data_IF_096015215006
#
_entry.id   IF_096015215006
#
_cell.length_a   1.000
_cell.length_b   1.000
_cell.length_c   1.000
_cell.angle_alpha   90.00
_cell.angle_beta   90.00
_cell.angle_gamma   90.00
#
_symmetry.space_group_name_H-M   'P 1'
#
loop_
_entity.id
_entity.type
_entity.pdbx_description
1 polymer ?
#
# COMPACT_ATOMS: atom_id res chain seq x y z
N UNK A 1 15.51 8.92 4.52
CA UNK A 1 14.47 8.48 3.99
C UNK A 1 13.75 8.42 5.29
N UNK A 2 12.22 8.16 5.24
CA UNK A 2 11.34 8.11 6.30
C UNK A 2 11.18 7.10 7.30
N UNK A 3 11.13 6.66 8.27
CA UNK A 3 11.04 5.47 8.83
C UNK A 3 9.89 4.18 8.54
N UNK A 4 9.03 5.28 8.02
CA UNK A 4 7.95 4.27 7.59
C UNK A 4 8.00 3.72 6.03
N UNK A 5 9.43 4.88 5.29
CA UNK A 5 9.73 3.49 3.97
C UNK A 5 10.47 2.53 4.31
N UNK A 6 11.63 3.27 5.28
CA UNK A 6 12.36 1.58 5.74
C UNK A 6 11.52 0.21 6.06
N UNK A 7 10.44 0.93 7.11
CA UNK A 7 9.12 -0.75 7.34
C UNK A 7 8.71 -0.93 5.93
N UNK A 8 8.29 -0.28 5.03
CA UNK A 8 7.82 -0.56 3.62
C UNK A 8 8.60 -1.10 2.85
N UNK A 9 9.92 -1.25 2.93
CA UNK A 9 11.08 -1.69 2.04
C UNK A 9 11.39 -3.18 2.49
N UNK A 10 11.20 -3.28 3.63
CA UNK A 10 11.03 -5.01 4.65
C UNK A 10 9.47 -5.32 4.08
N UNK A 11 8.75 -4.41 4.13
CA UNK A 11 7.27 -5.17 4.22
C UNK A 11 7.02 -6.19 3.14
N UNK A 12 7.36 -4.78 1.95
CA UNK A 12 7.32 -5.94 0.43
C UNK A 12 7.92 -6.53 0.32
N UNK A 13 9.19 -7.03 0.93
CA UNK A 13 9.69 -8.39 0.51
C UNK A 13 9.14 -9.58 0.77
N UNK A 14 7.81 -9.39 1.83
CA UNK A 14 7.69 -10.62 1.85
C UNK A 14 6.37 -10.92 0.62
N UNK A 15 5.95 -10.57 -0.21
CA UNK A 15 5.20 -10.40 -1.16
C UNK A 15 6.13 -10.81 -2.13
N UNK A 16 7.36 -10.40 -2.27
CA UNK A 16 8.70 -11.29 -3.29
C UNK A 16 8.64 -12.43 -2.73
N UNK A 17 9.15 -12.69 -1.80
CA UNK A 17 9.45 -14.15 -1.29
C UNK A 17 7.91 -15.19 -1.62
N UNK A 18 6.84 -14.71 -1.11
CA UNK A 18 6.08 -15.32 -1.65
C UNK A 18 5.79 -15.48 -3.57
N UNK A 19 6.19 -14.58 -4.76
CA UNK A 19 6.00 -14.65 -5.58
C UNK A 19 7.70 -15.74 -5.68
N UNK A 20 8.94 -15.76 -5.38
CA UNK A 20 9.79 -16.96 -5.59
C UNK A 20 9.29 -18.18 -5.18
N UNK A 21 8.45 -18.06 -3.80
CA UNK A 21 8.08 -19.22 -3.85
C UNK A 21 7.16 -20.18 -4.62
N UNK A 22 5.93 -18.73 -5.29
CA UNK A 22 5.33 -19.41 -6.44
C UNK A 22 6.32 -19.80 -7.65
N UNK A 23 7.31 -19.09 -8.17
CA UNK A 23 8.05 -19.58 -9.11
C UNK A 23 8.70 -20.75 -9.06
N UNK A 24 9.24 -21.45 -7.98
CA UNK A 24 10.12 -22.47 -7.82
C UNK A 24 8.88 -23.72 -7.72
N UNK A 25 7.48 -23.32 -6.78
CA UNK A 25 6.75 -24.86 -6.70
C UNK A 25 6.05 -24.87 -8.50
N UNK A 26 5.38 -23.62 -9.23
CA UNK A 26 5.36 -23.85 -10.57
C UNK A 26 5.69 -24.38 -11.39
N UNK A 27 7.57 -24.25 -11.07
CA UNK A 27 8.23 -25.42 -12.08
C UNK A 27 8.60 -26.62 -11.79
N UNK A 28 8.23 -26.91 -10.23
CA UNK A 28 8.40 -27.90 -10.00
C UNK A 28 7.45 -29.16 -9.80
N UNK A 29 6.23 -28.85 -10.45
CA UNK A 29 4.95 -28.92 -10.21
C UNK A 29 4.59 -30.26 -10.85
N UNK A 30 4.40 -31.66 -9.71
CA UNK A 30 4.47 -32.75 -10.48
C UNK A 30 2.70 -33.15 -11.10
N UNK A 31 1.41 -31.99 -10.43
CA UNK A 31 0.30 -32.43 -10.63
C UNK A 31 0.40 -30.43 -11.76
N UNK A 32 -0.86 -30.71 -12.32
CA UNK A 32 -1.52 -30.07 -13.74
C UNK A 32 -2.06 -28.66 -12.73
N UNK A 33 -2.10 -28.35 -11.63
CA UNK A 33 -2.74 -27.24 -10.73
C UNK A 33 -1.27 -25.91 -10.57
N UNK A 34 -2.13 -25.39 -10.97
CA UNK A 34 -1.34 -23.65 -10.57
C UNK A 34 -1.16 -22.97 -8.98
N UNK A 35 -0.17 -22.96 -8.76
CA UNK A 35 -0.09 -22.36 -7.42
C UNK A 35 -0.80 -21.32 -7.04
N UNK A 36 -2.01 -20.45 -7.61
CA UNK A 36 -2.52 -19.03 -7.46
C UNK A 36 -3.12 -18.60 -6.16
N UNK A 37 -3.23 -19.11 -5.07
CA UNK A 37 -3.18 -19.30 -3.85
C UNK A 37 -1.77 -18.22 -3.56
N UNK A 38 -0.58 -18.27 -3.98
CA UNK A 38 0.19 -18.02 -3.37
C UNK A 38 0.96 -16.33 -4.36
N UNK A 39 0.16 -16.17 -5.65
CA UNK A 39 -0.24 -14.98 -6.54
C UNK A 39 -1.46 -14.04 -5.51
N UNK A 40 -2.55 -14.64 -4.86
CA UNK A 40 -3.08 -14.06 -4.26
C UNK A 40 -2.75 -13.20 -3.10
N UNK A 41 -2.01 -14.30 -2.20
CA UNK A 41 -1.30 -14.49 -1.14
C UNK A 41 -0.14 -12.45 -1.11
N UNK A 42 0.41 -12.67 -2.54
CA UNK A 42 1.77 -11.76 -2.84
C UNK A 42 0.46 -10.74 -2.75
N UNK A 43 -0.55 -10.26 -3.69
CA UNK A 43 -1.41 -9.17 -4.02
C UNK A 43 -1.88 -8.77 -2.74
N UNK A 44 -2.40 -9.52 -1.41
CA UNK A 44 -2.80 -8.82 -0.33
C UNK A 44 -1.27 -8.54 0.79
N UNK A 45 -0.65 -9.37 0.76
CA UNK A 45 1.04 -8.25 1.44
C UNK A 45 1.54 -7.31 0.93
N UNK A 46 1.24 -7.19 -0.50
CA UNK A 46 1.54 -5.89 -1.41
C UNK A 46 0.61 -4.41 -0.46
N UNK A 47 -0.65 -5.31 -0.47
CA UNK A 47 -1.40 -4.07 -0.08
C UNK A 47 -1.43 -3.67 1.23
N UNK A 48 -1.22 -5.36 2.04
CA UNK A 48 -0.85 -4.93 3.15
C UNK A 48 0.03 -3.66 3.71
N UNK A 49 1.13 -4.11 3.35
CA UNK A 49 2.76 -2.89 2.90
C UNK A 49 2.32 -1.77 2.83
N UNK A 50 1.35 -1.19 2.00
CA UNK A 50 0.63 -0.28 1.46
C UNK A 50 -0.08 0.77 2.68
N UNK A 51 -0.77 -0.17 3.51
CA UNK A 51 -1.51 0.47 4.26
C UNK A 51 -0.91 1.03 5.44
N UNK A 52 -0.02 -0.05 5.59
CA UNK A 52 0.99 0.10 6.94
C UNK A 52 2.05 1.11 6.85
N UNK A 53 2.65 1.22 5.50
CA UNK A 53 3.16 2.16 5.40
C UNK A 53 2.33 3.69 5.89
N UNK A 54 1.10 3.84 5.13
CA UNK A 54 0.58 5.16 4.86
C UNK A 54 0.23 5.52 6.35
N UNK A 55 -0.11 4.58 7.02
CA UNK A 55 -0.30 5.08 8.46
C UNK A 55 0.83 5.46 8.92
N UNK A 56 2.24 4.61 8.94
CA UNK A 56 3.03 4.86 10.07
C UNK A 56 3.44 6.52 9.13
N UNK A 57 3.20 6.53 7.78
CA UNK A 57 4.08 7.79 6.97
C UNK A 57 3.84 8.96 7.76
N UNK A 58 2.00 9.01 7.86
CA UNK A 58 1.40 9.87 8.02
C UNK A 58 1.52 10.21 10.08
N UNK A 59 1.75 9.13 10.87
CA UNK A 59 1.76 9.53 12.06
C UNK A 59 3.57 10.30 12.34
N UNK A 60 4.29 10.15 11.78
CA UNK A 60 5.94 9.87 11.23
C UNK A 60 5.61 11.54 11.07
N UNK A 61 5.26 12.13 10.19
CA UNK A 61 5.11 13.68 9.47
C UNK A 61 4.70 14.20 11.10
N UNK A 62 3.56 14.00 11.02
CA UNK A 62 2.76 14.42 12.52
C UNK A 62 2.98 14.87 13.72
N UNK A 63 3.68 13.73 13.93
CA UNK A 63 4.77 13.57 15.04
C UNK A 63 5.88 14.68 14.71
N UNK A 64 6.28 14.85 13.73
CA UNK A 64 7.74 16.01 13.78
C UNK A 64 7.16 17.41 13.76
N UNK A 65 6.08 17.88 13.05
CA UNK A 65 5.08 18.97 13.01
C UNK A 65 5.15 19.62 14.13
N UNK A 66 4.27 18.47 15.24
CA UNK A 66 4.15 18.45 16.57
C UNK A 66 5.17 18.85 17.25
N UNK A 67 6.39 18.11 17.21
CA UNK A 67 7.00 18.40 18.26
C UNK A 67 7.59 19.38 18.71
N UNK A 68 7.24 20.87 18.18
CA UNK A 68 7.30 21.85 19.50
C UNK A 68 6.34 22.25 20.65
N UNK A 69 5.16 21.76 20.57
CA UNK A 69 3.89 21.84 21.24
C UNK A 69 4.05 20.26 22.08
N UNK A 70 5.07 19.39 21.80
CA UNK A 70 5.19 18.55 22.64
C UNK A 70 4.48 18.62 24.36
N UNK A 71 3.63 17.56 24.64
CA UNK A 71 3.40 17.70 26.13
C UNK A 71 2.11 18.54 26.17
N UNK A 72 1.86 19.46 25.51
CA UNK A 72 0.53 20.31 25.50
C UNK A 72 -1.00 19.15 25.16
N UNK A 73 -2.38 19.65 25.43
CA UNK A 73 -3.14 19.46 25.45
C UNK A 73 -3.66 19.21 23.36
N UNK A 74 -3.19 20.08 23.21
CA UNK A 74 -3.27 20.20 21.49
C UNK A 74 -3.09 19.38 21.16
N UNK A 75 -1.27 18.73 21.15
CA UNK A 75 -0.89 17.94 20.52
C UNK A 75 -0.80 16.37 20.82
N UNK A 76 -1.52 16.59 22.27
CA UNK A 76 -2.42 15.25 23.01
C UNK A 76 -3.49 14.59 22.35
N UNK A 77 -4.55 15.96 21.68
CA UNK A 77 -5.65 15.80 20.87
C UNK A 77 -5.41 15.34 19.65
N UNK A 78 -4.58 16.35 19.34
CA UNK A 78 -4.34 16.04 17.74
C UNK A 78 -3.69 14.06 17.38
N UNK A 79 -2.74 14.50 17.76
CA UNK A 79 -2.33 12.80 18.31
C UNK A 79 -2.86 11.35 18.42
N UNK A 80 -4.04 11.59 19.26
CA UNK A 80 -4.73 11.32 19.73
C UNK A 80 -6.32 10.66 18.61
N UNK A 81 -6.32 11.62 18.42
CA UNK A 81 -7.44 11.53 17.39
C UNK A 81 -7.04 10.78 15.66
N UNK A 82 -5.66 11.37 15.31
CA UNK A 82 -5.18 10.61 14.29
C UNK A 82 -5.30 9.05 14.46
N UNK A 83 -5.10 8.62 15.68
CA UNK A 83 -4.83 6.92 16.29
C UNK A 83 -6.11 6.52 16.14
N UNK A 84 -7.02 7.06 16.75
CA UNK A 84 -8.67 6.86 16.61
C UNK A 84 -8.78 6.70 15.40
N UNK A 85 -8.61 7.65 14.41
CA UNK A 85 -9.37 7.45 12.89
C UNK A 85 -8.05 6.15 12.16
N UNK A 86 -6.77 6.14 12.61
CA UNK A 86 -6.47 4.87 11.52
C UNK A 86 -6.79 3.50 12.35
N UNK A 87 -7.62 3.64 13.33
CA UNK A 87 -8.06 2.27 14.03
C UNK A 87 -9.32 2.09 12.76
N UNK A 88 -9.43 2.22 12.35
CA UNK A 88 -10.46 2.30 10.77
C UNK A 88 -9.83 3.06 9.64
N UNK A 89 -8.77 3.16 9.60
CA UNK A 89 -8.72 3.14 8.32
C UNK A 89 -7.98 2.30 7.10
N UNK A 90 -9.08 1.35 6.94
CA UNK A 90 -8.75 -0.25 6.09
C UNK A 90 -8.98 -0.16 4.84
N UNK A 91 -8.02 -0.62 3.96
CA UNK A 91 -8.31 -0.34 2.73
C UNK A 91 -8.42 1.16 1.79
N UNK A 92 -6.75 1.53 2.16
CA UNK A 92 -6.13 3.11 1.58
C UNK A 92 -5.91 3.51 -0.24
N UNK A 93 -7.53 3.78 -0.12
CA UNK A 93 -7.37 4.43 -1.83
C UNK A 93 -7.00 5.41 -1.82
N UNK A 94 -7.18 5.91 -2.82
CA UNK A 94 -6.67 7.17 -3.33
C UNK A 94 -7.41 8.42 -2.84
N UNK A 95 -8.55 8.07 -2.49
CA UNK A 95 -9.52 9.23 -1.81
C UNK A 95 -9.34 9.14 -0.56
N UNK A 96 -9.39 8.25 0.48
CA UNK A 96 -9.04 8.09 1.99
C UNK A 96 -7.94 8.42 1.87
N UNK A 97 -7.12 8.32 1.17
CA UNK A 97 -5.16 8.73 1.88
C UNK A 97 -5.43 9.89 1.38
N UNK A 98 -5.63 10.61 0.53
CA UNK A 98 -5.89 11.85 0.20
C UNK A 98 -6.39 13.09 1.41
N UNK A 99 -7.55 12.15 1.76
CA UNK A 99 -8.40 13.07 2.83
C UNK A 99 -7.75 12.73 3.84
N UNK A 100 -6.77 11.72 4.34
CA UNK A 100 -6.31 11.90 5.71
C UNK A 100 -5.27 12.74 5.70
N UNK A 101 -4.71 12.65 4.63
CA UNK A 101 -3.34 13.79 4.46
C UNK A 101 -3.88 14.85 4.57
N UNK A 102 -4.71 15.50 3.80
CA UNK A 102 -5.02 16.71 3.36
C UNK A 102 -5.81 17.07 4.90
N UNK A 103 -6.55 16.18 5.92
CA UNK A 103 -7.35 16.88 6.96
C UNK A 103 -6.10 17.01 8.51
N UNK A 104 -4.75 16.07 8.51
CA UNK A 104 -3.97 16.42 9.55
C UNK A 104 -2.67 17.03 9.13
N UNK A 105 -2.46 17.10 7.43
CA UNK A 105 -1.25 17.94 7.33
C UNK A 105 -1.50 19.05 6.40
N UNK A 106 -2.55 19.16 5.71
CA UNK A 106 -2.52 20.13 4.79
C UNK A 106 -2.08 20.14 3.61
N UNK A 107 -2.18 18.97 2.95
CA UNK A 107 -0.85 18.25 1.97
C UNK A 107 -1.90 17.03 0.88
N UNK A 108 -2.10 17.80 -0.38
CA UNK A 108 -2.59 17.10 -0.90
C UNK A 108 -1.53 15.85 -1.70
N UNK A 109 -1.26 14.68 -1.12
CA UNK A 109 -0.12 13.56 -1.68
C UNK A 109 -0.34 13.05 -2.72
N UNK A 110 -1.46 13.12 -3.34
CA UNK A 110 -1.70 12.55 -4.70
C UNK A 110 -1.21 13.41 -6.00
N UNK A 111 -1.46 15.07 -5.65
CA UNK A 111 -0.52 15.32 -6.32
C UNK A 111 0.55 14.88 -6.75
N UNK A 112 1.54 14.58 -5.93
CA UNK A 112 2.77 14.48 -6.46
C UNK A 112 2.92 12.93 -6.95
N UNK A 113 2.13 11.74 -7.11
CA UNK A 113 2.40 10.69 -7.39
C UNK A 113 2.24 10.77 -9.03
N UNK A 114 3.36 10.64 -9.43
CA UNK A 114 4.07 11.26 -10.61
C UNK A 114 5.89 10.56 -11.19
N UNK A 115 5.74 9.63 -11.62
CA UNK A 115 7.27 9.03 -11.88
C UNK A 115 7.34 8.59 -13.78
N UNK A 116 8.53 8.34 -13.92
CA UNK A 116 8.22 7.39 -15.55
C UNK A 116 7.10 6.59 -15.73
N UNK A 117 6.38 7.23 -16.39
CA UNK A 117 5.18 6.44 -17.22
C UNK A 117 4.18 6.18 -16.37
N UNK A 118 3.82 7.36 -15.52
CA UNK A 118 2.73 7.72 -14.80
C UNK A 118 2.85 8.86 -14.17
N UNK A 119 1.52 9.31 -14.40
CA UNK A 119 1.18 10.60 -13.93
C UNK A 119 0.32 10.51 -12.82
N UNK A 120 0.22 11.71 -12.11
CA UNK A 120 -1.05 11.43 -10.67
C UNK A 120 -1.95 10.69 -11.15
N UNK A 121 -2.97 11.49 -12.26
CA UNK A 121 -4.19 10.75 -12.75
C UNK A 121 -4.34 9.35 -12.63
N UNK A 122 -2.81 8.95 -13.33
CA UNK A 122 -3.17 7.42 -13.46
C UNK A 122 -2.81 6.57 -12.86
N UNK A 123 -1.82 6.98 -11.63
CA UNK A 123 -1.47 6.70 -10.30
C UNK A 123 -2.28 6.34 -9.47
N UNK A 124 -3.33 7.35 -9.49
CA UNK A 124 -4.97 7.12 -8.60
C UNK A 124 -5.50 6.05 -8.62
N UNK A 125 -6.05 6.26 -10.43
CA UNK A 125 -6.66 5.09 -10.69
C UNK A 125 -5.85 3.56 -10.92
N UNK A 126 -5.02 3.30 -11.19
CA UNK A 126 -4.05 2.01 -10.81
C UNK A 126 -4.36 1.62 -9.19
N UNK A 127 -3.87 3.12 -8.48
CA UNK A 127 -3.81 2.50 -7.26
C UNK A 127 -5.78 1.43 -6.63
N UNK A 128 -6.38 2.45 -7.03
CA UNK A 128 -7.63 1.79 -6.85
C UNK A 128 -8.03 0.83 -7.58
N UNK A 129 -7.25 0.41 -8.65
CA UNK A 129 -7.33 -0.80 -9.49
C UNK A 129 -6.94 -2.34 -8.65
N UNK A 130 -5.81 -1.73 -8.10
CA UNK A 130 -5.27 -2.59 -7.01
C UNK A 130 -5.63 -3.02 -5.96
N UNK A 131 -6.76 -2.24 -4.83
CA UNK A 131 -7.09 -1.82 -4.57
C UNK A 131 -8.72 -3.19 -4.44
N UNK A 132 -9.25 -2.42 -5.72
CA UNK A 132 -10.54 -3.55 -5.81
C UNK A 132 -9.93 -5.29 -6.24
N UNK A 133 -8.78 -5.37 -7.30
CA UNK A 133 -8.84 -6.45 -7.28
C UNK A 133 -8.12 -7.27 -6.18
N UNK A 134 -7.81 -6.78 -5.03
CA UNK A 134 -7.50 -7.23 -3.81
C UNK A 134 -8.92 -8.23 -2.93
N UNK A 135 -9.56 -7.16 -3.05
CA UNK A 135 -10.83 -7.23 -2.32
C UNK A 135 -11.91 -8.69 -3.37
N UNK A 136 -11.75 -8.23 -4.62
CA UNK A 136 -11.62 -9.92 -5.51
C UNK A 136 -11.32 -10.97 -5.40
N UNK A 137 -9.97 -10.70 -5.14
CA UNK A 137 -9.01 -12.23 -4.57
C UNK A 137 -9.50 -12.71 -3.24
N UNK A 138 -10.04 -11.92 -2.35
CA UNK A 138 -10.51 -12.49 -1.56
C UNK A 138 -11.35 -12.99 -1.21
N UNK A 139 -12.79 -12.25 -1.79
CA UNK A 139 -13.32 -12.76 -1.74
C UNK A 139 -14.18 -13.36 -2.94
N UNK A 140 -13.94 -13.25 -3.79
CA UNK A 140 -14.54 -13.63 -5.32
C UNK A 140 -14.21 -15.13 -6.02
N UNK A 141 -12.84 -15.03 -5.69
CA UNK A 141 -11.80 -16.50 -6.02
C UNK A 141 -11.90 -17.50 -5.15
N UNK A 142 -12.29 -17.52 -3.58
CA UNK A 142 -12.86 -18.30 -2.97
C UNK A 142 -14.48 -19.39 -3.36
N UNK A 143 -14.90 -17.97 -3.67
CA UNK A 143 -16.59 -18.85 -4.00
C UNK A 143 -16.92 -19.21 -5.04
N UNK A 144 -15.76 -18.96 -6.51
CA UNK A 144 -15.60 -19.24 -7.81
C UNK A 144 -14.79 -20.04 -8.02
N UNK A 145 -14.73 -21.36 -8.10
CA UNK A 145 -13.04 -22.19 -8.37
C UNK A 145 -13.17 -22.29 -10.01
N UNK A 146 -13.83 -21.35 -10.93
CA UNK A 146 -13.70 -22.02 -11.99
C UNK A 146 -13.07 -20.62 -12.65
N UNK A 147 -13.17 -19.69 -11.93
CA UNK A 147 -12.43 -18.10 -12.57
C UNK A 147 -10.73 -18.29 -11.66
N UNK A 148 -9.93 -19.29 -11.81
CA UNK A 148 -9.18 -20.21 -11.31
C UNK A 148 -7.77 -19.17 -12.17
N UNK A 149 -8.01 -18.04 -12.78
CA UNK A 149 -6.65 -16.86 -13.03
C UNK A 149 -7.04 -15.52 -12.39
N UNK A 150 -6.94 -15.17 -11.25
CA UNK A 150 -7.40 -13.84 -11.32
C UNK A 150 -6.28 -13.33 -11.22
N UNK A 151 -5.18 -13.52 -10.88
CA UNK A 151 -3.61 -12.44 -10.86
C UNK A 151 -3.11 -13.27 -11.49
N UNK A 152 -2.59 -12.98 -12.67
CA UNK A 152 -0.85 -13.20 -13.37
C UNK A 152 0.45 -13.33 -12.24
N UNK A 153 1.25 -13.65 -12.72
CA UNK A 153 2.75 -13.76 -12.05
C UNK A 153 3.21 -12.24 -12.53
N UNK A 154 3.08 -11.82 -14.13
CA UNK A 154 3.23 -10.46 -14.35
C UNK A 154 2.55 -9.61 -13.88
N UNK A 155 1.49 -9.89 -13.46
CA UNK A 155 0.79 -8.35 -13.02
C UNK A 155 1.15 -8.58 -11.38
N UNK A 156 1.36 -9.77 -11.10
CA UNK A 156 2.30 -8.96 -9.35
C UNK A 156 3.57 -9.05 -9.22
N UNK A 157 4.23 -8.99 -10.29
CA UNK A 157 5.84 -8.35 -10.33
C UNK A 157 5.30 -6.80 -10.93
N UNK A 158 4.56 -5.99 -11.29
CA UNK A 158 3.48 -4.59 -11.98
C UNK A 158 3.15 -4.08 -10.46
N UNK A 159 2.38 -5.03 -9.53
CA UNK A 159 1.96 -4.26 -8.33
C UNK A 159 3.16 -4.14 -7.41
N UNK A 160 4.03 -4.85 -7.38
CA UNK A 160 5.18 -4.82 -6.19
C UNK A 160 5.85 -3.75 -7.03
N UNK A 161 6.44 -3.39 -8.27
CA UNK A 161 6.64 -2.30 -8.63
C UNK A 161 6.16 -0.70 -8.92
N UNK A 162 4.97 -1.13 -8.63
CA UNK A 162 3.86 0.10 -8.95
C UNK A 162 3.83 0.29 -7.34
N UNK A 163 4.02 0.00 -6.00
CA UNK A 163 3.92 0.40 -5.09
C UNK A 163 5.03 1.24 -4.22
N UNK A 164 6.18 0.63 -4.77
CA UNK A 164 7.89 1.12 -4.45
C UNK A 164 7.91 2.47 -4.66
N UNK A 165 7.36 2.22 -6.24
CA UNK A 165 6.88 4.19 -7.22
C UNK A 165 6.40 4.78 -6.70
N UNK A 166 5.12 4.14 -5.55
CA UNK A 166 4.02 5.14 -4.95
C UNK A 166 4.40 5.79 -3.53
N UNK A 167 5.29 4.94 -3.23
CA UNK A 167 6.04 5.03 -1.80
C UNK A 167 7.05 6.08 -1.80
N UNK A 168 8.15 6.07 -3.00
CA UNK A 168 8.67 7.00 -3.00
C UNK A 168 8.44 8.28 -3.51
N UNK A 169 7.13 8.50 -4.57
CA UNK A 169 6.64 9.67 -5.10
C UNK A 169 6.06 10.25 -3.61
N UNK A 170 5.10 9.56 -2.87
CA UNK A 170 4.68 9.96 -1.39
C UNK A 170 5.74 10.59 -0.39
N UNK A 171 6.84 9.96 -0.60
CA UNK A 171 8.05 10.40 0.79
C UNK A 171 8.49 11.57 -0.22
N UNK A 172 8.36 11.83 -2.06
CA UNK A 172 8.63 13.11 -2.54
C UNK A 172 8.11 14.08 -1.99
N UNK A 173 6.78 13.78 -2.15
CA UNK A 173 5.86 14.80 -2.12
C UNK A 173 5.89 15.60 -0.53
N UNK A 174 5.84 15.12 0.40
CA UNK A 174 6.23 15.32 1.58
C UNK A 174 7.27 15.46 2.31
N UNK A 175 8.30 15.43 1.39
CA UNK A 175 9.91 16.20 2.00
C UNK A 175 10.13 17.57 1.18
N UNK A 176 9.13 18.00 0.18
CA UNK A 176 8.96 19.40 -0.24
C UNK A 176 8.37 20.30 0.03
N UNK A 177 7.10 19.76 0.83
CA UNK A 177 6.59 20.73 2.03
C UNK A 177 7.30 21.23 3.37
#
# INVERSE_FOLDING_TARGET
MSKARDNFDIAIQDAERILDAYDKLNRDRIDNRDPEELKRAALIMSLTAWETYVEDRITEVLQNQMRTLDGSQVARFVTETLKRELKYFHTPNTRKTKELFERFLNIDVTAGWNWAGFESKTSTVRLDEWIKKRGDAVHRSVMDKQSGHLVSREDMKKCVTFFKNLVEATDKTLAAE
#
